data_IF_060246549030
#
_entry.id   IF_060246549030
#
_cell.length_a   1.000
_cell.length_b   1.000
_cell.length_c   1.000
_cell.angle_alpha   90.00
_cell.angle_beta   90.00
_cell.angle_gamma   90.00
#
_symmetry.space_group_name_H-M   'P 1'
#
loop_
_entity.id
_entity.type
_entity.pdbx_description
1 polymer ?
#
# COMPACT_ATOMS: atom_id res chain seq x y z
N UNK A 1 14.26 -9.78 0.11
CA UNK A 1 12.86 -10.82 0.32
C UNK A 1 12.06 -10.85 -0.50
N UNK A 2 11.98 -12.48 -0.21
CA UNK A 2 11.42 -13.07 -1.62
C UNK A 2 10.00 -12.72 -1.79
N UNK A 3 9.32 -12.31 -3.03
CA UNK A 3 7.96 -11.96 -3.40
C UNK A 3 6.44 -12.36 -2.75
N UNK A 4 7.11 -13.58 -2.37
CA UNK A 4 5.65 -14.71 -1.77
C UNK A 4 5.61 -14.04 -0.17
N UNK A 5 6.46 -13.29 0.27
CA UNK A 5 6.63 -13.51 1.86
C UNK A 5 5.39 -12.67 2.03
N UNK A 6 5.20 -11.06 1.10
CA UNK A 6 4.41 -10.03 1.41
C UNK A 6 2.85 -10.64 1.12
N UNK A 7 2.35 -11.66 0.31
CA UNK A 7 1.15 -12.38 -0.03
C UNK A 7 0.83 -12.73 1.23
N UNK A 8 1.40 -13.27 2.08
CA UNK A 8 1.20 -14.16 3.43
C UNK A 8 0.91 -13.05 4.54
N UNK A 9 2.12 -11.75 4.34
CA UNK A 9 1.40 -10.27 4.80
C UNK A 9 0.05 -9.71 4.46
N UNK A 10 -0.23 -9.64 3.16
CA UNK A 10 -1.44 -9.12 2.84
C UNK A 10 -2.68 -10.20 3.54
N UNK A 11 -2.58 -11.61 3.30
CA UNK A 11 -3.75 -12.28 3.53
C UNK A 11 -4.16 -12.07 5.20
N UNK A 12 -3.07 -12.14 5.92
CA UNK A 12 -3.14 -11.55 7.77
C UNK A 12 -3.91 -10.31 7.37
N UNK A 13 -3.69 -9.38 7.05
CA UNK A 13 -3.84 -8.09 6.72
C UNK A 13 -5.30 -8.26 6.31
N UNK A 14 -5.63 -9.35 5.22
CA UNK A 14 -6.61 -8.89 4.46
C UNK A 14 -7.90 -9.60 5.40
N UNK A 15 -7.57 -10.61 6.36
CA UNK A 15 -8.52 -11.08 7.23
C UNK A 15 -8.56 -10.56 8.23
N UNK A 16 -7.55 -9.89 8.88
CA UNK A 16 -7.93 -8.63 9.87
C UNK A 16 -8.85 -7.48 9.77
N UNK A 17 -8.48 -7.45 8.68
CA UNK A 17 -9.49 -6.36 8.07
C UNK A 17 -11.01 -6.49 7.72
N UNK A 18 -10.86 -7.30 7.58
CA UNK A 18 -12.50 -8.12 6.78
C UNK A 18 -12.81 -8.09 8.26
N UNK A 19 -12.57 -8.37 9.41
CA UNK A 19 -13.26 -9.11 9.96
C UNK A 19 -13.41 -7.53 11.40
N UNK A 20 -12.30 -6.93 11.41
CA UNK A 20 -12.46 -6.26 12.76
C UNK A 20 -12.12 -4.44 12.34
N UNK A 21 -11.40 -4.24 10.85
CA UNK A 21 -11.14 -2.61 10.39
C UNK A 21 -12.07 -1.88 9.57
N UNK A 22 -12.24 -0.88 9.63
CA UNK A 22 -12.87 -0.02 8.40
C UNK A 22 -11.55 0.06 7.82
N UNK A 23 -9.89 0.43 8.53
CA UNK A 23 -9.17 1.28 7.79
C UNK A 23 -8.71 -0.13 6.95
N UNK A 24 -8.45 0.61 5.38
CA UNK A 24 -8.12 -0.21 4.14
C UNK A 24 -6.38 0.04 4.80
N UNK A 25 -5.66 -1.19 5.43
CA UNK A 25 -4.35 -1.54 5.94
C UNK A 25 -3.66 -2.42 4.50
N UNK A 26 -4.59 -3.02 3.73
CA UNK A 26 -4.00 -3.66 2.67
C UNK A 26 -3.14 -2.37 1.48
N UNK A 27 -4.09 -1.53 0.99
CA UNK A 27 -4.01 -0.67 0.46
C UNK A 27 -2.85 0.16 0.62
N UNK A 28 -2.69 0.63 2.39
CA UNK A 28 -1.19 1.27 2.79
C UNK A 28 0.09 -0.18 2.42
N UNK A 29 -0.10 -1.19 2.80
CA UNK A 29 0.66 -1.73 2.26
C UNK A 29 1.11 -2.45 0.63
N UNK A 30 0.32 -2.27 0.04
CA UNK A 30 0.35 -1.96 -1.59
C UNK A 30 1.23 -1.28 -2.05
N UNK A 31 0.80 0.36 -1.28
CA UNK A 31 1.42 1.39 -1.69
C UNK A 31 2.81 1.88 -1.39
N UNK A 32 3.13 1.48 0.05
CA UNK A 32 4.68 0.84 0.30
C UNK A 32 5.23 0.31 -0.45
N UNK A 33 4.71 -1.31 -0.82
CA UNK A 33 5.48 -2.08 -1.47
C UNK A 33 5.49 -1.37 -2.87
N UNK A 34 4.68 -0.63 -3.48
CA UNK A 34 4.74 -0.26 -4.96
C UNK A 34 6.15 0.97 -4.65
N UNK A 35 5.94 1.61 -4.01
CA UNK A 35 7.23 2.80 -3.88
C UNK A 35 8.60 2.40 -3.68
N UNK A 36 8.91 0.97 -3.18
CA UNK A 36 10.44 0.66 -3.25
C UNK A 36 10.48 -0.62 -3.80
N UNK A 37 9.64 -1.07 -5.01
CA UNK A 37 9.86 -2.42 -5.80
C UNK A 37 9.66 -1.67 -7.28
N UNK A 38 10.08 -2.69 -8.23
CA UNK A 38 9.87 -2.54 -9.74
C UNK A 38 8.44 -2.68 -9.53
N UNK A 39 7.73 -2.07 -10.52
CA UNK A 39 6.46 -1.76 -11.07
C UNK A 39 5.92 -2.84 -11.79
N UNK A 40 6.62 -3.90 -12.07
CA UNK A 40 6.23 -5.22 -12.66
C UNK A 40 5.39 -6.04 -11.54
N UNK A 41 6.64 -5.85 -10.19
CA UNK A 41 5.84 -6.72 -9.13
C UNK A 41 4.82 -6.20 -8.23
N UNK A 42 4.91 -5.12 -8.28
CA UNK A 42 4.28 -3.94 -7.75
C UNK A 42 2.85 -4.26 -8.62
N UNK A 43 2.63 -4.34 -9.57
CA UNK A 43 1.09 -4.93 -10.08
C UNK A 43 0.21 -5.89 -10.07
N UNK A 44 1.47 -7.19 -10.18
CA UNK A 44 1.36 -8.00 -9.03
C UNK A 44 0.62 -8.54 -7.79
N UNK A 45 1.45 -7.87 -7.25
CA UNK A 45 1.04 -7.67 -5.71
C UNK A 45 -0.65 -7.37 -5.21
N UNK A 46 -0.72 -5.74 -6.31
CA UNK A 46 -2.01 -5.26 -6.30
C UNK A 46 -3.07 -6.15 -6.46
N UNK A 47 -3.00 -6.76 -7.66
CA UNK A 47 -4.10 -7.86 -8.45
C UNK A 47 -4.27 -8.70 -7.33
N UNK A 48 -3.29 -9.47 -6.70
CA UNK A 48 -3.60 -10.34 -5.55
C UNK A 48 -3.96 -10.30 -4.13
N UNK A 49 -3.66 -8.82 -4.04
CA UNK A 49 -4.39 -8.05 -2.93
C UNK A 49 -5.41 -7.38 -3.05
N UNK A 50 -6.20 -7.58 -4.05
CA UNK A 50 -7.45 -6.90 -4.38
C UNK A 50 -8.18 -7.93 -4.18
N UNK A 51 -7.66 -9.56 -4.90
CA UNK A 51 -8.83 -10.85 -5.19
C UNK A 51 -8.49 -11.18 -3.39
N UNK A 52 -7.76 -11.01 -2.67
CA UNK A 52 -7.35 -11.88 -1.25
C UNK A 52 -8.59 -10.79 -0.57
N UNK A 53 -9.01 -9.40 -0.57
CA UNK A 53 -9.47 -8.53 -0.18
C UNK A 53 -10.86 -8.67 -0.41
N UNK A 54 -10.96 -8.95 -1.99
CA UNK A 54 -12.33 -9.24 -1.70
C UNK A 54 -13.13 -10.42 -1.15
N UNK A 55 -12.02 -11.26 -1.37
CA UNK A 55 -12.39 -13.05 -0.79
C UNK A 55 -13.01 -12.33 0.74
N UNK A 56 -11.41 -11.84 1.34
CA UNK A 56 -11.88 -11.68 2.72
C UNK A 56 -13.29 -10.66 3.12
N UNK A 57 -13.70 -10.00 2.89
CA UNK A 57 -15.06 -8.86 2.85
C UNK A 57 -16.43 -9.87 2.40
N UNK A 58 -15.93 -10.73 2.07
CA UNK A 58 -17.21 -11.23 1.14
C UNK A 58 -17.91 -10.35 -0.14
N UNK A 59 -17.07 -9.09 -0.75
CA UNK A 59 -17.72 -8.64 -1.80
C UNK A 59 -17.43 -9.41 -2.73
N UNK A 60 -17.79 -8.77 -3.97
CA UNK A 60 -18.16 -9.34 -5.66
C UNK A 60 -16.27 -8.81 -6.01
N UNK A 61 -15.89 -10.26 -6.01
CA UNK A 61 -14.60 -10.55 -6.68
C UNK A 61 -14.02 -9.64 -7.67
N UNK A 62 -12.99 -8.77 -7.61
CA UNK A 62 -12.00 -8.37 -8.54
C UNK A 62 -12.21 -6.93 -8.62
N UNK A 63 -13.48 -6.14 -7.82
CA UNK A 63 -13.42 -5.04 -8.02
C UNK A 63 -12.46 -4.07 -7.21
N UNK A 64 -11.89 -4.46 -6.00
CA UNK A 64 -10.76 -4.25 -5.28
C UNK A 64 -9.42 -4.26 -5.87
N UNK A 65 -9.31 -5.50 -6.60
CA UNK A 65 -8.12 -5.66 -7.73
C UNK A 65 -8.00 -4.62 -8.93
N UNK A 66 -9.15 -4.24 -9.27
CA UNK A 66 -9.31 -3.45 -10.62
C UNK A 66 -8.71 -1.60 -9.85
N UNK A 67 -9.62 -1.55 -8.85
CA UNK A 67 -9.36 0.11 -7.85
C UNK A 67 -7.60 -0.21 -7.49
N UNK A 68 -6.86 -1.34 -6.96
CA UNK A 68 -5.56 -0.86 -6.65
C UNK A 68 -4.44 -0.98 -8.16
N UNK A 69 -5.27 -1.92 -9.04
CA UNK A 69 -4.30 -1.84 -10.45
C UNK A 69 -3.82 -0.30 -10.50
N UNK A 70 -5.45 0.25 -10.91
CA UNK A 70 -5.52 1.88 -11.27
C UNK A 70 -4.95 2.79 -10.53
N UNK A 71 -4.85 2.32 -9.04
CA UNK A 71 -3.82 3.50 -7.98
C UNK A 71 -2.67 3.10 -8.27
N UNK A 72 -2.23 1.57 -8.18
CA UNK A 72 -0.54 1.65 -8.56
C UNK A 72 0.22 1.67 -10.16
N UNK A 73 -1.16 2.26 -10.59
CA UNK A 73 -0.65 2.53 -12.20
C UNK A 73 -0.50 3.80 -11.99
N UNK A 74 -1.39 4.47 -11.16
CA UNK A 74 -1.16 6.17 -11.49
C UNK A 74 -0.08 5.92 -10.19
N UNK A 75 0.31 5.25 -9.22
CA UNK A 75 1.25 5.98 -8.49
C UNK A 75 2.81 5.77 -9.33
N UNK A 76 2.78 4.78 -10.10
CA UNK A 76 3.80 4.40 -11.05
C UNK A 76 4.42 5.54 -12.25
N UNK A 77 3.05 5.87 -12.69
CA UNK A 77 3.66 7.00 -13.37
C UNK A 77 3.75 8.44 -12.93
N UNK A 78 3.09 8.92 -11.95
CA UNK A 78 3.54 9.50 -11.05
C UNK A 78 5.24 9.86 -10.24
N UNK A 79 5.17 8.17 -10.12
CA UNK A 79 6.83 7.83 -9.54
C UNK A 79 7.71 8.31 -10.55
N UNK A 80 7.76 7.97 -11.57
CA UNK A 80 8.68 8.16 -12.57
C UNK A 80 8.74 9.72 -12.88
N UNK A 81 7.68 10.48 -12.74
CA UNK A 81 8.09 11.57 -13.19
C UNK A 81 8.32 12.69 -11.83
N UNK A 82 8.74 12.25 -10.74
CA UNK A 82 8.67 13.54 -10.14
C UNK A 82 9.10 12.14 -8.60
N UNK A 83 10.06 13.29 -7.88
CA UNK A 83 10.57 12.30 -6.99
C UNK A 83 10.35 11.80 -5.85
N UNK A 84 10.27 10.39 -6.06
CA UNK A 84 9.51 9.36 -5.26
C UNK A 84 10.49 9.82 -3.56
N UNK A 85 11.65 10.07 -3.50
CA UNK A 85 12.00 10.26 -2.31
C UNK A 85 11.63 11.41 -1.48
N UNK A 86 10.84 11.95 -1.77
CA UNK A 86 9.54 13.05 -0.97
C UNK A 86 8.82 12.34 0.06
N UNK A 87 9.31 12.73 1.65
CA UNK A 87 8.69 12.83 2.07
C UNK A 87 6.99 12.49 2.18
N UNK A 88 6.56 13.70 1.80
CA UNK A 88 4.90 13.99 1.70
C UNK A 88 4.44 12.96 0.73
N UNK A 89 4.88 12.40 -0.26
CA UNK A 89 4.70 11.95 -1.38
C UNK A 89 3.91 11.05 -1.20
N UNK A 90 4.24 9.87 -0.80
CA UNK A 90 3.38 8.65 -0.13
C UNK A 90 2.05 9.10 0.38
N UNK A 91 2.07 9.69 1.42
CA UNK A 91 0.87 9.47 2.34
C UNK A 91 0.24 10.49 1.98
N UNK A 92 0.22 11.21 0.69
CA UNK A 92 -0.44 12.20 0.50
C UNK A 92 -1.61 11.57 -0.80
N UNK A 93 -0.64 10.15 -1.45
CA UNK A 93 -0.74 9.24 -2.10
C UNK A 93 -1.89 8.46 -1.42
N UNK A 94 -1.50 7.58 -0.40
CA UNK A 94 -2.06 6.62 0.64
C UNK A 94 -3.82 7.74 0.90
N UNK A 95 -3.55 9.04 1.13
CA UNK A 95 -5.24 9.88 1.62
C UNK A 95 -5.64 9.85 0.62
N UNK A 96 -5.67 10.35 -0.54
CA UNK A 96 -6.40 10.30 -1.88
C UNK A 96 -6.73 9.39 -2.08
N UNK A 97 -6.41 7.95 -2.28
CA UNK A 97 -6.34 6.60 -2.39
C UNK A 97 -7.29 6.14 -1.72
N UNK A 98 -6.88 6.21 -0.40
CA UNK A 98 -8.24 5.78 0.90
C UNK A 98 -9.16 6.12 0.16
N UNK A 99 -9.22 8.07 0.31
CA UNK A 99 -11.03 8.50 0.22
C UNK A 99 -11.33 8.00 -1.10
N UNK A 100 -11.10 7.67 -2.34
CA UNK A 100 -11.84 7.19 -3.26
C UNK A 100 -11.87 6.00 -3.42
N UNK A 101 -11.35 5.09 -2.56
CA UNK A 101 -11.54 3.64 -2.30
C UNK A 101 -13.07 3.52 -1.51
N UNK A 102 -12.87 4.66 -0.81
CA UNK A 102 -14.16 4.85 0.91
C UNK A 102 -15.22 4.72 -0.10
N UNK A 103 -15.32 5.92 -0.96
CA UNK A 103 -16.20 6.76 -1.63
C UNK A 103 -17.18 5.44 -2.77
N UNK A 104 -15.97 4.58 -3.27
CA UNK A 104 -16.36 3.92 -4.57
C UNK A 104 -16.94 2.47 -3.82
N UNK A 105 -16.71 2.17 -2.57
CA UNK A 105 -17.34 1.03 -1.78
C UNK A 105 -18.55 1.47 -0.54
N UNK A 106 -18.52 2.65 0.13
CA UNK A 106 -19.08 2.98 0.91
C UNK A 106 -20.19 4.15 0.89
N UNK A 107 -19.94 4.71 -0.35
CA UNK A 107 -21.14 5.85 -0.77
C UNK A 107 -20.61 7.30 0.52
N UNK A 108 -19.53 6.88 1.32
CA UNK A 108 -18.83 8.12 2.18
C UNK A 108 -17.79 8.37 2.27
N UNK A 109 -17.34 9.57 2.84
CA UNK A 109 -16.38 9.92 2.40
C UNK A 109 -15.68 9.96 3.76
N UNK A 110 -14.58 8.76 4.32
CA UNK A 110 -14.36 8.93 5.82
C UNK A 110 -12.98 9.32 5.90
N UNK A 111 -12.86 10.63 5.49
CA UNK A 111 -12.08 11.60 5.43
C UNK A 111 -10.72 10.83 6.96
N UNK A 112 -11.72 10.95 8.37
CA UNK A 112 -10.67 10.67 9.34
C UNK A 112 -9.90 9.31 9.46
N UNK A 113 -10.39 8.10 8.48
CA UNK A 113 -9.98 6.62 8.57
C UNK A 113 -8.74 7.00 7.28
N UNK A 114 -8.94 8.00 6.31
CA UNK A 114 -8.18 8.20 5.37
C UNK A 114 -6.68 9.14 5.78
N UNK A 115 -7.03 9.90 6.80
CA UNK A 115 -5.86 10.77 7.97
C UNK A 115 -5.21 10.03 8.53
N UNK A 116 -5.67 9.21 9.22
CA UNK A 116 -5.27 8.48 9.93
C UNK A 116 -4.02 7.21 9.50
N UNK A 117 -4.88 6.91 7.98
CA UNK A 117 -3.83 6.23 7.23
C UNK A 117 -2.63 6.83 6.46
N UNK A 118 -2.61 8.16 6.38
CA UNK A 118 -1.74 8.88 5.92
C UNK A 118 -1.02 8.82 7.36
N UNK A 119 -1.13 9.28 7.78
CA UNK A 119 0.00 9.58 9.20
C UNK A 119 0.78 7.89 9.83
N UNK A 120 -0.22 6.82 9.18
CA UNK A 120 0.09 5.53 9.35
C UNK A 120 1.47 5.27 8.38
N UNK A 121 1.04 6.02 7.11
CA UNK A 121 2.44 5.90 5.97
C UNK A 121 3.13 6.70 5.73
N UNK A 122 3.32 7.94 6.72
CA UNK A 122 4.78 8.88 7.06
C UNK A 122 5.20 8.05 7.71
N UNK A 123 4.59 7.39 9.09
CA UNK A 123 5.49 6.58 10.15
C UNK A 123 6.36 5.20 9.57
N UNK A 124 5.01 4.25 8.49
CA UNK A 124 5.73 3.38 7.74
C UNK A 124 7.00 3.42 6.98
N UNK A 125 7.03 4.87 6.20
CA UNK A 125 7.81 5.48 5.35
C UNK A 125 9.10 5.92 6.26
N UNK A 126 9.09 6.62 7.51
CA UNK A 126 10.35 6.59 8.29
C UNK A 126 10.96 5.57 8.57
N UNK A 127 10.41 4.36 9.20
CA UNK A 127 10.79 3.63 9.90
C UNK A 127 11.75 2.15 8.61
N UNK A 128 10.64 2.19 7.69
CA UNK A 128 10.97 1.93 6.17
C UNK A 128 12.71 2.66 5.65
N UNK A 129 12.72 3.69 5.79
CA UNK A 129 14.51 4.57 5.31
C UNK A 129 15.21 4.24 6.80
N UNK A 130 14.75 4.66 7.62
CA UNK A 130 15.60 4.39 9.22
C UNK A 130 15.75 2.70 8.94
N UNK A 131 15.43 1.97 8.42
CA UNK A 131 15.87 0.01 8.47
C UNK A 131 16.45 -0.12 7.29
N UNK A 132 16.24 0.35 5.84
CA UNK A 132 17.26 0.43 5.29
C UNK A 132 18.44 1.18 5.03
N UNK A 133 18.80 2.65 5.60
CA UNK A 133 19.53 3.29 5.87
C UNK A 133 20.94 2.53 7.37
N UNK A 134 20.00 1.71 7.72
CA UNK A 134 20.48 0.82 8.80
C UNK A 134 22.03 -0.35 7.95
N UNK A 135 21.14 -1.19 7.12
CA UNK A 135 21.58 -2.19 5.99
C UNK A 135 22.64 -1.50 5.37
N UNK A 136 22.66 -0.11 4.66
CA UNK A 136 23.64 0.14 3.91
C UNK A 136 25.10 0.72 4.55
N UNK A 137 24.79 0.63 6.24
CA UNK A 137 25.84 1.02 6.71
C UNK A 137 26.78 -0.07 7.29
N UNK A 138 26.04 -1.33 7.50
CA UNK A 138 26.19 -2.41 7.70
C UNK A 138 27.46 -3.39 6.44
N UNK A 139 27.04 -2.52 5.15
CA UNK A 139 27.82 -3.25 4.24
C UNK A 139 29.10 -2.69 4.10
N UNK A 140 29.10 -1.47 4.59
CA UNK A 140 30.59 -0.01 4.57
C UNK A 140 31.45 -0.68 5.62
N UNK A 141 31.10 -1.42 6.54
CA UNK A 141 32.20 -1.63 7.46
C UNK A 141 32.65 -3.21 7.55
N UNK A 142 32.24 -4.35 6.69
CA UNK A 142 32.57 -5.08 6.08
C UNK A 142 33.71 -5.25 4.89
N UNK A 143 34.00 -4.17 4.42
CA UNK A 143 35.03 -3.64 2.94
C UNK A 143 36.01 -3.05 4.27
#
# INVERSE_FOLDING_TARGET
MKPYLILILVFMLAVLQGAFLKLNLVLLLVLTWTTFRPVKEAFLVAFLSGLLLDLAKGMPLGLSSLIFLVIVFILSLYSRRFDSLHPIFLPVFVFFSSLVYSFIFYHYWFWLESLILALLALGARYLLVFLVGRIDRQQLRLQ
#
